data_IF_120422916877
#
_entry.id   IF_120422916877
#
_cell.length_a   1.000
_cell.length_b   1.000
_cell.length_c   1.000
_cell.angle_alpha   90.00
_cell.angle_beta   90.00
_cell.angle_gamma   90.00
#
_symmetry.space_group_name_H-M   'P 1'
#
loop_
_entity.id
_entity.type
_entity.pdbx_description
1 polymer ?
#
# COMPACT_ATOMS: atom_id res chain seq x y z
N UNK A 1 66.22 8.75 2.81
CA UNK A 1 65.35 8.35 1.34
C UNK A 1 64.36 7.08 1.88
N UNK A 2 63.53 7.41 1.96
CA UNK A 2 62.41 6.31 2.60
C UNK A 2 60.99 6.23 1.45
N UNK A 3 61.44 4.91 0.99
CA UNK A 3 60.58 4.53 0.00
C UNK A 3 58.78 4.51 0.27
N UNK A 4 57.95 5.15 0.06
CA UNK A 4 56.37 4.57 0.24
C UNK A 4 56.10 4.21 -0.60
N UNK A 5 55.70 2.46 -0.01
CA UNK A 5 55.19 1.55 -0.92
C UNK A 5 53.83 1.94 -1.66
N UNK A 6 53.02 1.58 -2.65
CA UNK A 6 51.65 2.00 -2.93
C UNK A 6 50.74 1.14 -2.64
N UNK A 7 49.47 2.08 -1.79
CA UNK A 7 48.66 1.45 -1.49
C UNK A 7 47.88 0.49 -2.34
N UNK A 8 47.57 -0.92 -1.71
CA UNK A 8 46.72 -1.75 -2.56
C UNK A 8 45.38 -1.33 -2.71
N UNK A 9 44.69 -0.71 -3.49
CA UNK A 9 43.64 -0.55 -4.11
C UNK A 9 42.40 -1.77 -4.49
N UNK A 10 43.43 -2.41 -4.81
CA UNK A 10 43.00 -3.79 -5.56
C UNK A 10 41.77 -4.54 -4.87
N UNK A 11 42.38 -4.50 -3.35
CA UNK A 11 41.26 -5.27 -2.72
C UNK A 11 40.40 -5.16 -1.69
N UNK A 12 40.59 -3.49 -1.72
CA UNK A 12 39.39 -2.79 -1.12
C UNK A 12 37.73 -2.99 -2.77
N UNK A 13 37.91 -2.77 -3.72
CA UNK A 13 37.01 -2.54 -4.36
C UNK A 13 36.20 -4.23 -4.68
N UNK A 14 37.05 -5.11 -4.50
CA UNK A 14 36.87 -6.36 -4.97
C UNK A 14 35.77 -6.76 -3.91
N UNK A 15 36.39 -6.28 -2.49
CA UNK A 15 35.41 -6.67 -1.20
C UNK A 15 34.15 -6.18 -1.02
N UNK A 16 33.96 -4.82 -1.56
CA UNK A 16 32.80 -4.20 -1.45
C UNK A 16 31.81 -4.55 -2.82
N UNK A 17 32.36 -4.88 -3.88
CA UNK A 17 31.43 -5.74 -4.71
C UNK A 17 30.90 -6.86 -4.56
N UNK A 18 31.83 -7.71 -4.06
CA UNK A 18 30.99 -8.68 -3.14
C UNK A 18 30.45 -8.68 -2.38
N UNK A 19 30.59 -7.87 -1.18
CA UNK A 19 29.71 -6.98 -0.74
C UNK A 19 28.40 -6.60 -0.87
N UNK A 20 28.31 -5.88 -1.99
CA UNK A 20 27.06 -5.34 -2.17
C UNK A 20 26.73 -6.08 -3.74
N UNK A 21 27.12 -7.05 -4.18
CA UNK A 21 26.45 -8.45 -4.75
C UNK A 21 25.75 -9.03 -4.07
N UNK A 22 26.05 -9.28 -2.60
CA UNK A 22 25.57 -10.69 -2.02
C UNK A 22 24.65 -9.74 -1.24
N UNK A 23 24.71 -8.15 -1.11
CA UNK A 23 23.40 -8.53 -0.12
C UNK A 23 22.19 -7.90 -1.23
N UNK A 24 22.86 -7.60 -2.50
CA UNK A 24 21.77 -7.21 -3.48
C UNK A 24 20.66 -8.95 -3.86
N UNK A 25 22.01 -10.00 -4.07
CA UNK A 25 21.47 -11.23 -4.02
C UNK A 25 20.33 -12.07 -3.23
N UNK A 26 20.48 -11.45 -1.96
CA UNK A 26 19.97 -11.52 -0.39
C UNK A 26 18.39 -10.49 -0.69
N UNK A 27 18.78 -9.73 -1.03
CA UNK A 27 16.99 -8.47 -1.54
C UNK A 27 16.41 -9.14 -2.76
N UNK A 28 17.23 -9.68 -3.75
CA UNK A 28 16.51 -10.15 -5.09
C UNK A 28 15.87 -11.32 -4.34
N UNK A 29 16.42 -12.39 -3.95
CA UNK A 29 16.07 -13.51 -3.23
C UNK A 29 15.15 -13.73 -2.60
N UNK A 30 15.21 -12.61 -1.15
CA UNK A 30 13.95 -11.93 -0.82
C UNK A 30 12.33 -11.78 -1.06
N UNK A 31 12.69 -10.63 -2.35
CA UNK A 31 11.73 -10.18 -2.85
C UNK A 31 10.82 -11.00 -4.36
N UNK A 32 11.74 -12.48 -4.82
CA UNK A 32 11.52 -13.55 -5.47
C UNK A 32 10.78 -14.26 -4.29
N UNK A 33 10.78 -14.58 -3.38
CA UNK A 33 10.40 -15.67 -2.18
C UNK A 33 8.83 -15.03 -1.87
N UNK A 34 9.11 -13.76 -1.53
CA UNK A 34 7.94 -13.28 -1.15
C UNK A 34 6.46 -13.37 -2.05
N UNK A 35 7.26 -13.03 -3.72
CA UNK A 35 6.11 -13.01 -4.75
C UNK A 35 5.47 -14.48 -4.91
N UNK A 36 6.70 -15.32 -4.87
CA UNK A 36 5.97 -16.63 -5.04
C UNK A 36 5.62 -17.29 -3.81
N UNK A 37 5.77 -17.14 -2.60
CA UNK A 37 4.78 -17.20 -1.31
C UNK A 37 3.31 -16.54 -1.89
N UNK A 38 3.09 -15.25 -1.72
CA UNK A 38 2.08 -14.49 -2.03
C UNK A 38 1.11 -15.51 -3.31
N UNK A 39 2.08 -15.84 -4.49
CA UNK A 39 1.37 -16.41 -5.73
C UNK A 39 0.77 -17.52 -5.53
N UNK A 40 1.92 -18.78 -4.29
CA UNK A 40 1.18 -19.95 -3.85
C UNK A 40 0.07 -19.48 -3.20
N UNK A 41 0.04 -18.73 -2.37
CA UNK A 41 -1.11 -18.40 -1.15
C UNK A 41 -2.42 -18.36 -1.93
N UNK A 42 -1.88 -17.38 -3.22
CA UNK A 42 -3.46 -16.88 -3.75
C UNK A 42 -3.89 -18.02 -4.64
N UNK A 43 -3.42 -18.75 -4.97
CA UNK A 43 -3.46 -20.22 -5.81
C UNK A 43 -3.84 -21.42 -4.51
N UNK A 44 -3.78 -21.13 -3.80
CA UNK A 44 -3.77 -21.90 -2.31
C UNK A 44 -5.43 -21.24 -1.80
N UNK A 45 -5.81 -20.09 -2.02
CA UNK A 45 -7.08 -19.25 -1.78
C UNK A 45 -8.35 -20.23 -2.99
N UNK A 46 -7.59 -19.63 -4.07
CA UNK A 46 -8.56 -19.95 -5.43
C UNK A 46 -9.17 -21.22 -5.24
N UNK A 47 -8.50 -22.22 -5.18
CA UNK A 47 -8.12 -23.72 -4.68
C UNK A 47 -9.79 -24.40 -3.70
N UNK A 48 -9.25 -23.44 -2.49
CA UNK A 48 -9.98 -23.58 -1.47
C UNK A 48 -11.58 -22.99 -1.03
N UNK A 49 -11.48 -21.83 -2.12
CA UNK A 49 -13.25 -21.46 -2.11
C UNK A 49 -13.85 -21.33 -3.19
N UNK A 50 -15.04 -21.47 -2.88
CA UNK A 50 -16.10 -21.51 -4.31
C UNK A 50 -15.83 -20.72 -5.18
N UNK A 51 -15.93 -20.67 -6.27
CA UNK A 51 -15.35 -20.25 -7.57
C UNK A 51 -16.22 -18.78 -7.36
N UNK A 52 -17.72 -18.74 -7.08
CA UNK A 52 -18.46 -17.68 -6.69
C UNK A 52 -17.84 -16.80 -5.99
N UNK A 53 -17.96 -17.13 -5.08
CA UNK A 53 -17.40 -16.34 -3.91
C UNK A 53 -15.84 -15.83 -4.13
N UNK A 54 -15.27 -16.39 -4.43
CA UNK A 54 -13.41 -16.18 -4.63
C UNK A 54 -13.74 -15.13 -6.30
N UNK A 55 -14.45 -14.65 -7.32
CA UNK A 55 -15.25 -14.06 -7.95
C UNK A 55 -15.30 -12.90 -7.71
N UNK A 56 -16.88 -13.21 -6.35
CA UNK A 56 -16.87 -11.93 -5.55
C UNK A 56 -16.03 -11.32 -5.28
N UNK A 57 -15.32 -11.93 -4.37
CA UNK A 57 -14.16 -11.34 -3.23
C UNK A 57 -12.77 -10.57 -4.01
N UNK A 58 -12.17 -11.71 -4.63
CA UNK A 58 -10.83 -10.87 -5.75
C UNK A 58 -11.50 -10.05 -6.58
N UNK A 59 -12.49 -10.02 -7.33
CA UNK A 59 -12.47 -9.27 -8.88
C UNK A 59 -13.98 -7.78 -8.42
N UNK A 60 -15.43 -8.61 -7.62
CA UNK A 60 -16.35 -7.48 -7.40
C UNK A 60 -15.96 -6.18 -6.62
N UNK A 61 -15.93 -6.97 -5.39
CA UNK A 61 -15.30 -6.01 -3.66
C UNK A 61 -13.92 -5.38 -4.55
N UNK A 62 -12.61 -5.98 -5.12
CA UNK A 62 -11.56 -5.41 -5.13
C UNK A 62 -11.67 -3.82 -6.20
N UNK A 63 -12.50 -4.42 -7.26
CA UNK A 63 -13.34 -3.38 -8.32
C UNK A 63 -13.85 -2.21 -7.40
N UNK A 64 -14.98 -2.27 -6.64
CA UNK A 64 -15.03 -1.38 -5.65
C UNK A 64 -14.02 -0.48 -5.14
N UNK A 65 -13.47 -1.66 -3.90
CA UNK A 65 -12.19 -0.29 -3.74
C UNK A 65 -11.42 0.01 -4.24
N UNK A 66 -10.77 -0.07 -5.79
CA UNK A 66 -9.74 0.51 -6.63
C UNK A 66 -10.90 1.74 -7.36
N UNK A 67 -11.66 1.50 -7.25
CA UNK A 67 -12.63 2.37 -8.28
C UNK A 67 -12.97 3.44 -7.21
N UNK A 68 -13.37 3.47 -6.19
CA UNK A 68 -13.48 4.50 -4.44
C UNK A 68 -11.73 5.09 -4.94
N UNK A 69 -11.06 4.09 -4.57
CA UNK A 69 -9.70 5.12 -4.52
C UNK A 69 -9.17 5.81 -5.92
N UNK A 70 -9.41 5.37 -6.86
CA UNK A 70 -9.54 5.89 -8.43
C UNK A 70 -10.15 7.38 -8.35
N UNK A 71 -11.19 7.54 -8.13
CA UNK A 71 -12.32 8.93 -7.75
C UNK A 71 -11.81 9.73 -7.15
N UNK A 72 -11.25 9.04 -5.57
CA UNK A 72 -10.60 9.57 -4.34
C UNK A 72 -9.61 10.49 -4.96
N UNK A 73 -8.79 9.91 -5.70
CA UNK A 73 -7.38 10.26 -5.77
C UNK A 73 -6.98 10.99 -6.81
N UNK A 74 -7.21 10.59 -7.78
CA UNK A 74 -7.08 11.27 -9.38
C UNK A 74 -7.17 12.92 -9.60
N UNK A 75 -7.77 13.58 -8.80
CA UNK A 75 -7.99 15.25 -9.16
C UNK A 75 -6.90 15.29 -8.14
N UNK A 76 -6.60 15.15 -6.63
CA UNK A 76 -5.53 15.60 -5.63
C UNK A 76 -4.47 15.14 -6.27
N UNK A 77 -4.03 14.26 -6.75
CA UNK A 77 -2.90 13.77 -7.30
C UNK A 77 -2.31 14.55 -8.71
N UNK A 78 -3.23 14.88 -9.68
CA UNK A 78 -2.70 15.93 -10.38
C UNK A 78 -2.76 17.01 -10.18
N UNK A 79 -3.18 18.18 -9.09
CA UNK A 79 -3.62 19.03 -8.17
C UNK A 79 -1.98 19.13 -7.69
N UNK A 80 -1.10 18.08 -7.03
CA UNK A 80 -0.09 18.02 -6.27
C UNK A 80 1.17 17.60 -7.07
N UNK A 81 0.84 17.07 -7.58
CA UNK A 81 2.05 16.59 -9.54
C UNK A 81 2.61 18.03 -10.13
N UNK A 82 1.70 19.28 -10.19
CA UNK A 82 2.35 20.48 -11.05
C UNK A 82 3.01 21.17 -9.79
N UNK A 83 3.29 20.61 -8.78
CA UNK A 83 4.37 21.42 -7.71
C UNK A 83 5.39 21.16 -7.99
N UNK A 84 6.47 22.33 -7.99
CA UNK A 84 7.98 21.84 -8.22
C UNK A 84 8.56 21.16 -7.63
N UNK A 85 9.43 20.24 -7.83
CA UNK A 85 9.88 19.24 -6.72
C UNK A 85 10.95 20.02 -5.37
N UNK A 86 11.22 21.49 -5.58
CA UNK A 86 12.15 21.97 -5.18
C UNK A 86 11.21 22.36 -3.67
N UNK A 87 9.95 22.70 -3.89
CA UNK A 87 9.00 22.87 -3.13
C UNK A 87 8.55 22.47 -2.19
N UNK A 88 9.25 20.74 -1.97
CA UNK A 88 9.05 19.32 -1.50
C UNK A 88 10.08 19.58 -0.06
N UNK A 89 11.20 20.01 -0.76
CA UNK A 89 12.18 20.42 0.67
C UNK A 89 11.69 21.32 1.49
N UNK A 90 11.05 22.63 1.10
CA UNK A 90 10.73 23.67 2.24
C UNK A 90 9.58 22.83 2.82
N UNK A 91 9.49 23.03 4.51
CA UNK A 91 8.82 22.69 5.08
C UNK A 91 7.65 23.43 5.35
N UNK A 92 7.43 24.80 4.87
CA UNK A 92 5.98 25.68 4.85
C UNK A 92 5.50 25.32 3.96
N UNK A 93 5.94 25.06 2.53
CA UNK A 93 5.05 24.33 1.25
C UNK A 93 4.64 23.26 1.36
N UNK A 94 5.68 22.46 1.84
CA UNK A 94 5.16 21.07 2.28
C UNK A 94 4.06 20.44 2.80
N UNK A 95 3.98 21.15 4.22
CA UNK A 95 2.88 21.56 5.10
C UNK A 95 1.41 21.39 4.72
N UNK A 96 1.31 22.79 3.60
CA UNK A 96 0.18 23.18 3.13
C UNK A 96 -0.27 21.73 2.27
N UNK A 97 0.68 21.30 1.41
CA UNK A 97 0.54 20.57 0.33
C UNK A 97 -0.02 19.22 1.19
N UNK A 98 0.49 18.53 2.02
CA UNK A 98 -0.04 17.75 2.91
C UNK A 98 -1.35 17.85 3.01
N UNK A 99 -2.01 19.20 3.80
CA UNK A 99 -3.34 19.26 4.44
C UNK A 99 -4.16 19.61 2.91
N UNK A 100 -3.34 19.73 1.84
CA UNK A 100 -4.61 19.51 0.78
C UNK A 100 -4.83 18.44 0.48
N UNK A 101 -3.98 17.86 0.48
CA UNK A 101 -3.94 16.07 0.08
C UNK A 101 -4.62 15.20 1.43
N UNK A 102 -5.37 15.88 2.21
CA UNK A 102 -5.64 15.67 3.56
C UNK A 102 -6.94 15.18 3.32
N UNK A 103 -7.23 16.37 3.03
CA UNK A 103 -8.90 16.66 1.88
C UNK A 103 -9.27 15.51 1.42
N UNK A 104 -8.46 14.50 1.08
CA UNK A 104 -8.96 13.46 -0.20
C UNK A 104 -9.48 12.25 0.89
N UNK A 105 -9.35 12.55 2.39
CA UNK A 105 -9.74 11.71 2.75
C UNK A 105 -11.43 11.69 3.32
N UNK A 106 -12.08 12.71 3.48
CA UNK A 106 -13.23 12.82 3.53
C UNK A 106 -13.91 12.98 2.37
N UNK A 107 -13.33 13.24 1.23
CA UNK A 107 -14.01 13.05 0.04
C UNK A 107 -13.80 11.73 -0.47
N UNK A 108 -12.93 10.84 -0.04
CA UNK A 108 -13.01 9.37 0.09
C UNK A 108 -14.46 8.69 0.47
N UNK A 109 -14.62 9.00 1.78
CA UNK A 109 -15.69 8.69 2.79
C UNK A 109 -17.15 9.38 1.86
N UNK A 110 -16.87 10.18 1.24
CA UNK A 110 -17.87 11.06 0.45
C UNK A 110 -18.19 9.66 -0.86
N UNK A 111 -17.29 9.94 -1.73
CA UNK A 111 -17.57 8.76 -2.61
C UNK A 111 -17.46 7.22 -2.19
N UNK A 112 -17.00 6.71 -1.31
CA UNK A 112 -17.35 5.52 -0.29
C UNK A 112 -19.14 5.31 -0.34
N UNK A 113 -19.51 6.51 0.67
CA UNK A 113 -21.59 6.06 0.70
C UNK A 113 -22.00 6.74 -0.89
N UNK A 114 -21.52 7.09 -1.82
CA UNK A 114 -21.92 7.69 -3.06
C UNK A 114 -21.90 6.10 -3.56
N UNK A 115 -20.65 5.33 -3.67
CA UNK A 115 -20.61 4.09 -4.53
C UNK A 115 -21.93 2.65 -3.79
N UNK A 116 -21.63 3.12 -2.72
CA UNK A 116 -22.74 1.78 -1.54
C UNK A 116 -23.83 2.18 -1.96
N UNK A 117 -24.17 3.58 -1.90
CA UNK A 117 -25.42 4.30 -1.81
C UNK A 117 -26.57 3.95 -3.16
N UNK A 118 -25.75 4.23 -4.44
CA UNK A 118 -26.00 3.95 -5.40
C UNK A 118 -26.29 2.56 -5.81
N UNK A 119 -25.70 1.75 -5.30
CA UNK A 119 -25.72 0.09 -5.88
C UNK A 119 -24.74 0.53 -7.75
N UNK A 120 -23.80 1.28 -7.81
CA UNK A 120 -23.15 1.59 -9.16
C UNK A 120 -22.32 0.65 -9.45
N UNK A 121 -22.13 -0.43 -8.69
CA UNK A 121 -21.41 -1.46 -9.10
C UNK A 121 -22.14 -3.40 -8.93
N UNK A 122 -23.32 -2.98 -8.53
CA UNK A 122 -24.24 -3.82 -8.66
C UNK A 122 -24.88 -4.61 -9.87
N UNK A 123 -24.22 -4.11 -10.83
CA UNK A 123 -24.45 -4.45 -12.34
C UNK A 123 -24.83 -5.70 -12.27
N UNK A 124 -26.29 -5.74 -12.78
CA UNK A 124 -27.48 -6.98 -12.42
C UNK A 124 -27.17 -8.60 -11.99
N UNK A 125 -25.70 -8.67 -11.13
CA UNK A 125 -25.84 -9.75 -10.21
C UNK A 125 -26.21 -9.34 -8.82
N UNK A 126 -26.91 -10.40 -7.77
CA UNK A 126 -28.03 -10.26 -6.97
C UNK A 126 -27.27 -9.86 -5.85
N UNK A 127 -26.18 -8.43 -5.67
CA UNK A 127 -25.79 -7.83 -4.33
C UNK A 127 -27.01 -7.84 -3.10
N UNK A 128 -28.25 -7.95 -3.76
CA UNK A 128 -29.14 -7.82 -2.59
C UNK A 128 -28.96 -8.68 -1.06
N UNK A 129 -28.43 -9.50 -1.04
CA UNK A 129 -27.96 -10.15 0.27
C UNK A 129 -27.12 -9.55 1.29
N UNK A 130 -27.34 -10.06 2.55
CA UNK A 130 -26.35 -9.71 3.16
C UNK A 130 -25.19 -10.06 3.58
N UNK A 131 -24.46 -11.41 2.65
CA UNK A 131 -23.66 -11.80 2.92
C UNK A 131 -22.75 -10.71 2.27
N UNK A 132 -22.77 -10.18 0.75
CA UNK A 132 -22.35 -9.06 -0.11
C UNK A 132 -21.91 -8.20 0.74
N UNK A 133 -22.83 -7.31 1.17
CA UNK A 133 -23.10 -5.89 1.52
C UNK A 133 -22.26 -5.81 2.66
N UNK A 134 -22.24 -6.62 3.78
CA UNK A 134 -21.74 -6.06 4.99
C UNK A 134 -19.80 -6.37 4.62
N UNK A 135 -19.56 -7.49 3.43
CA UNK A 135 -17.96 -7.09 3.06
C UNK A 135 -17.76 -5.53 1.94
N UNK A 136 -18.56 -5.69 1.50
CA UNK A 136 -18.64 -4.44 0.57
C UNK A 136 -18.68 -3.23 1.45
N UNK A 137 -19.11 -2.79 2.35
CA UNK A 137 -18.61 -2.17 3.17
C UNK A 137 -17.36 -1.61 3.98
N UNK A 138 -17.29 -2.94 4.24
CA UNK A 138 -15.71 -3.53 4.84
C UNK A 138 -14.71 -2.88 4.15
N UNK A 139 -15.04 -3.55 2.22
CA UNK A 139 -13.76 -3.01 1.08
C UNK A 139 -13.87 -1.57 1.29
N UNK A 140 -15.28 -0.76 0.75
CA UNK A 140 -14.95 0.35 0.92
C UNK A 140 -14.48 1.23 2.13
N UNK A 141 -14.67 0.85 3.38
CA UNK A 141 -13.97 1.45 4.61
C UNK A 141 -12.32 1.11 4.72
N UNK A 142 -11.82 -0.04 3.89
CA UNK A 142 -10.24 -0.43 3.61
C UNK A 142 -10.21 0.81 2.74
N UNK A 143 -10.93 1.23 1.39
CA UNK A 143 -9.91 2.18 0.80
C UNK A 143 -10.32 3.59 1.03
N UNK A 144 -11.28 4.03 2.22
CA UNK A 144 -10.86 5.26 3.32
C UNK A 144 -9.52 5.18 3.92
N UNK A 145 -9.36 4.05 4.69
CA UNK A 145 -8.24 3.39 5.28
C UNK A 145 -6.82 3.85 4.64
N UNK A 146 -7.01 3.27 3.28
CA UNK A 146 -5.97 3.30 2.28
C UNK A 146 -5.69 4.92 1.81
N UNK A 147 -6.65 5.30 2.13
CA UNK A 147 -6.68 6.79 1.51
C UNK A 147 -6.10 7.90 2.46
N UNK A 148 -6.31 7.45 4.20
CA UNK A 148 -5.53 7.76 4.80
C UNK A 148 -3.80 8.24 4.63
N UNK A 149 -3.64 6.86 4.02
CA UNK A 149 -2.02 7.12 3.35
C UNK A 149 -1.64 8.02 2.26
N UNK A 150 -2.59 8.05 1.75
CA UNK A 150 -2.18 9.02 0.42
C UNK A 150 -0.98 10.30 0.56
N UNK A 151 -0.95 10.91 1.56
CA UNK A 151 -0.06 11.89 1.97
C UNK A 151 0.53 11.54 1.82
N UNK A 152 1.49 10.63 2.44
CA UNK A 152 2.50 10.16 3.11
C UNK A 152 3.14 9.68 1.94
N UNK A 153 2.49 8.72 0.83
CA UNK A 153 2.32 7.97 0.18
C UNK A 153 3.11 9.16 -1.47
N UNK A 154 2.24 10.27 -1.05
CA UNK A 154 2.94 11.35 -2.22
C UNK A 154 4.41 12.02 -1.43
N UNK A 155 4.18 12.30 -0.16
CA UNK A 155 5.60 12.48 0.02
C UNK A 155 6.70 11.58 0.13
N UNK A 156 6.23 10.67 0.18
CA UNK A 156 7.55 9.13 -0.07
C UNK A 156 7.82 9.04 -1.74
N UNK A 157 6.89 9.71 -2.57
CA UNK A 157 7.27 9.79 -3.85
C UNK A 157 7.77 11.08 -4.66
N UNK A 158 7.36 12.23 -4.14
CA UNK A 158 8.21 13.33 -4.32
C UNK A 158 9.58 13.36 -3.85
N UNK A 159 9.56 13.36 -2.73
CA UNK A 159 11.40 12.68 -1.87
C UNK A 159 12.11 11.18 -2.94
N UNK A 160 11.30 10.72 -4.08
CA UNK A 160 12.32 9.69 -4.16
C UNK A 160 12.65 8.42 -3.49
N UNK A 161 11.71 8.23 -2.68
CA UNK A 161 11.63 7.40 -0.97
C UNK A 161 11.37 6.08 -1.84
N UNK A 162 11.82 5.59 -3.22
CA UNK A 162 11.37 4.49 -4.50
C UNK A 162 11.66 2.89 -3.19
N UNK A 163 12.75 2.74 -2.94
CA UNK A 163 13.24 2.11 -2.26
C UNK A 163 11.51 1.47 -0.94
N UNK A 164 11.53 2.52 0.09
CA UNK A 164 10.59 2.32 1.14
C UNK A 164 9.08 1.77 0.49
N UNK A 165 8.75 2.93 -0.71
CA UNK A 165 7.13 2.22 -1.37
C UNK A 165 7.47 1.13 -2.05
N UNK A 166 8.62 0.45 -2.42
CA UNK A 166 8.66 -0.87 -2.79
C UNK A 166 8.31 -2.09 -1.73
N UNK A 167 9.13 -1.60 -0.34
CA UNK A 167 8.91 -3.01 0.61
C UNK A 167 7.77 -2.52 1.32
N UNK A 168 7.27 -1.07 1.69
CA UNK A 168 6.06 -0.96 2.29
C UNK A 168 4.78 -1.68 1.60
N UNK A 169 4.90 -1.57 0.04
CA UNK A 169 4.22 -2.46 -1.03
C UNK A 169 3.90 -3.66 -0.71
N UNK A 170 5.16 -4.51 -0.63
CA UNK A 170 5.41 -5.68 -1.10
C UNK A 170 5.34 -6.56 0.73
N UNK A 171 5.32 -5.52 1.64
CA UNK A 171 4.83 -6.10 3.08
C UNK A 171 3.34 -5.90 3.14
N UNK A 172 2.96 -5.68 2.81
CA UNK A 172 1.34 -5.00 2.79
C UNK A 172 0.65 -6.13 1.99
N UNK A 173 1.02 -6.39 0.93
CA UNK A 173 0.64 -7.81 -0.14
C UNK A 173 1.26 -9.39 0.62
N UNK A 174 1.81 -9.13 1.11
CA UNK A 174 2.41 -10.42 2.02
C UNK A 174 1.32 -10.40 3.05
N UNK A 175 1.10 -9.50 4.26
CA UNK A 175 -0.22 -9.63 4.88
C UNK A 175 -1.34 -9.64 4.20
N UNK A 176 -1.89 -8.91 3.44
CA UNK A 176 -2.89 -9.33 2.79
C UNK A 176 -3.58 -10.73 2.65
N UNK A 177 -2.62 -10.93 1.95
CA UNK A 177 -2.50 -12.96 1.50
C UNK A 177 -2.13 -13.92 2.61
N UNK A 178 -1.49 -13.63 3.31
CA UNK A 178 -1.38 -13.93 4.57
C UNK A 178 -3.11 -14.08 5.63
N UNK A 179 -3.57 -13.08 5.79
CA UNK A 179 -4.77 -12.35 6.05
C UNK A 179 -5.83 -13.30 5.99
N UNK A 180 -5.90 -12.93 4.61
CA UNK A 180 -7.38 -13.83 3.47
C UNK A 180 -6.52 -15.53 3.69
N UNK A 181 -5.33 -16.11 3.50
CA UNK A 181 -5.07 -17.57 4.06
C UNK A 181 -5.73 -18.26 4.56
N UNK A 182 -5.27 -17.29 5.95
CA UNK A 182 -5.67 -18.06 7.77
C UNK A 182 -6.93 -17.56 8.03
N UNK A 183 -7.79 -16.41 7.17
CA UNK A 183 -9.04 -16.86 7.99
C UNK A 183 -10.21 -17.75 6.35
N UNK A 184 -9.65 -17.73 5.79
CA UNK A 184 -10.09 -18.86 5.08
C UNK A 184 -9.70 -19.98 5.47
N UNK A 185 -8.96 -20.40 6.05
CA UNK A 185 -8.41 -21.79 6.50
C UNK A 185 -8.96 -21.69 8.02
N UNK A 186 -9.70 -20.56 8.78
CA UNK A 186 -10.40 -20.78 10.12
C UNK A 186 -11.67 -20.70 9.90
N UNK A 187 -12.49 -20.27 9.41
CA UNK A 187 -13.73 -19.60 9.08
C UNK A 187 -14.04 -19.90 7.50
N UNK A 188 -13.94 -21.38 6.82
CA UNK A 188 -14.31 -21.29 5.71
C UNK A 188 -16.08 -21.39 5.05
N UNK A 189 -16.82 -20.99 6.14
CA UNK A 189 -17.95 -20.31 6.28
C UNK A 189 -18.34 -19.34 5.37
N UNK A 190 -17.64 -18.10 5.74
CA UNK A 190 -17.70 -16.87 5.53
C UNK A 190 -15.95 -15.97 4.88
N UNK A 191 -16.14 -16.63 3.44
CA UNK A 191 -15.11 -16.00 2.52
C UNK A 191 -14.50 -15.13 2.24
N UNK A 192 -16.15 -14.60 1.88
CA UNK A 192 -16.36 -12.75 1.53
C UNK A 192 -15.61 -12.06 2.65
N UNK A 193 -15.83 -12.14 4.20
CA UNK A 193 -15.17 -11.71 5.26
C UNK A 193 -13.69 -11.68 5.04
N UNK A 194 -13.30 -12.84 5.23
CA UNK A 194 -11.77 -13.08 4.55
C UNK A 194 -11.11 -12.38 3.60
N UNK A 195 -11.80 -12.01 2.10
CA UNK A 195 -10.80 -11.08 1.52
C UNK A 195 -11.33 -9.11 2.00
N UNK A 196 -12.12 -9.41 2.75
CA UNK A 196 -12.70 -7.88 3.22
C UNK A 196 -11.14 -7.30 4.20
N UNK A 197 -11.26 -8.60 5.21
CA UNK A 197 -10.50 -8.65 6.53
C UNK A 197 -8.55 -8.11 5.54
N UNK A 198 -8.22 -9.59 4.68
CA UNK A 198 -7.19 -8.79 4.01
C UNK A 198 -7.10 -7.31 3.25
N UNK A 199 -8.16 -7.18 2.70
CA UNK A 199 -8.12 -5.48 1.94
C UNK A 199 -8.20 -4.49 3.13
N UNK A 200 -8.42 -4.56 4.22
CA UNK A 200 -8.63 -3.65 5.61
C UNK A 200 -6.68 -3.94 5.79
N UNK A 201 -6.06 -5.03 5.97
CA UNK A 201 -5.21 -5.48 6.73
C UNK A 201 -4.06 -5.00 5.32
N UNK A 202 -4.44 -4.70 4.30
CA UNK A 202 -3.76 -3.97 3.30
C UNK A 202 -3.61 -2.26 3.48
N UNK A 203 -4.47 -1.90 3.54
CA UNK A 203 -4.90 -0.76 3.73
C UNK A 203 -3.93 -0.48 5.11
N UNK A 204 -4.03 -0.70 6.03
CA UNK A 204 -3.25 -0.38 7.35
C UNK A 204 -2.18 -0.51 7.56
N UNK A 205 -1.64 -1.47 6.65
CA UNK A 205 -0.10 -1.85 6.56
C UNK A 205 0.31 -1.11 6.00
N UNK A 206 -0.25 -0.34 4.58
CA UNK A 206 0.66 0.59 4.23
C UNK A 206 0.14 1.57 5.23
N UNK A 207 -0.38 2.20 6.19
CA UNK A 207 -0.73 3.71 6.20
C UNK A 207 0.60 3.57 7.44
N UNK A 208 0.40 2.16 8.00
CA UNK A 208 1.05 2.16 9.65
C UNK A 208 3.23 2.24 9.02
N UNK A 209 3.17 1.45 8.08
CA UNK A 209 4.75 1.28 7.41
C UNK A 209 5.15 2.93 7.22
N UNK A 210 4.24 3.83 6.57
CA UNK A 210 4.31 4.83 5.96
C UNK A 210 4.82 5.69 7.22
N UNK A 211 3.69 5.55 7.86
CA UNK A 211 3.99 6.51 9.21
C UNK A 211 4.79 6.21 10.16
N UNK A 212 4.94 5.01 10.43
CA UNK A 212 6.04 4.76 11.20
C UNK A 212 7.23 5.11 10.52
N UNK A 213 7.63 5.05 9.48
CA UNK A 213 8.97 5.65 8.98
C UNK A 213 9.45 7.06 8.98
N UNK A 214 7.97 7.86 8.80
CA UNK A 214 7.77 9.30 8.77
C UNK A 214 8.21 9.90 10.35
N UNK A 215 7.58 9.23 11.26
CA UNK A 215 7.86 9.36 12.40
C UNK A 215 9.43 9.12 12.96
N UNK A 216 9.80 8.05 12.82
CA UNK A 216 11.34 7.58 12.85
C UNK A 216 12.27 8.11 12.06
N UNK A 217 12.29 8.72 11.15
CA UNK A 217 13.23 9.77 10.04
C UNK A 217 12.79 11.34 10.78
N UNK A 218 13.55 11.29 11.39
CA UNK A 218 14.11 12.74 12.07
C UNK A 218 14.34 13.62 10.87
N UNK A 219 15.41 13.70 10.01
CA UNK A 219 15.69 14.17 8.95
C UNK A 219 14.34 14.58 7.92
N UNK A 220 13.30 13.93 8.19
CA UNK A 220 11.86 14.52 7.36
C UNK A 220 10.66 14.83 8.49
N UNK A 221 11.12 14.79 9.54
CA UNK A 221 10.12 14.53 10.69
C UNK A 221 8.84 15.44 11.33
N UNK A 222 9.16 16.74 10.08
CA UNK A 222 8.02 17.38 10.15
C UNK A 222 6.41 16.97 9.26
N UNK A 223 6.40 15.74 8.56
CA UNK A 223 5.72 15.02 7.91
C UNK A 223 4.63 14.58 8.80
N UNK A 224 4.91 14.68 10.17
CA UNK A 224 3.87 14.29 11.58
C UNK A 224 2.99 15.43 12.13
N UNK A 225 3.77 16.49 11.79
CA UNK A 225 2.91 18.02 12.48
C UNK A 225 2.38 18.11 12.38
N UNK A 226 2.02 18.67 10.86
CA UNK A 226 0.70 18.67 10.17
C UNK A 226 -1.04 17.83 10.75
N UNK A 227 -0.70 17.00 11.13
CA UNK A 227 -1.69 16.20 11.47
C UNK A 227 -2.01 16.43 12.60
N UNK A 228 -1.28 17.35 13.52
CA UNK A 228 -1.25 17.65 14.98
C UNK A 228 -1.43 19.49 15.25
N UNK A 229 -1.29 20.16 13.96
CA UNK A 229 -1.75 21.25 13.84
C UNK A 229 -2.72 22.18 12.89
#
# INVERSE_FOLDING_TARGET
MAATMPEDKGGQDKGLFKSVGSGFVSLFGLQIVSRLLTFILNVAIARNVDRTAYGQGAVQLQLVSDAILMLSREGFRDALQRTPAADWHDEGKRARMLRVASLSLPFSLLVAVVVLGTGALSGGTSTSGPEVRVPAVLFALAATVEMAAEPLYIMAHNLLLIRIRVWVEMAALSVRVGVVACSVWLWPQAPLMAFAGGQLAYGATILVCLAAYFSLSKEHGGGLRWLLS
#
